data_IF_414903765317
#
_entry.id   IF_414903765317
#
_cell.length_a   1.000
_cell.length_b   1.000
_cell.length_c   1.000
_cell.angle_alpha   90.00
_cell.angle_beta   90.00
_cell.angle_gamma   90.00
#
_symmetry.space_group_name_H-M   'P 1'
#
loop_
_entity.id
_entity.type
_entity.pdbx_description
1 polymer ?
#
# COMPACT_ATOMS: atom_id res chain seq x y z
N UNK A 1 -24.69 23.30 18.39
CA UNK A 1 -23.46 23.15 18.52
C UNK A 1 -23.01 22.41 17.56
N UNK A 2 -22.90 22.91 16.49
CA UNK A 2 -22.18 22.24 15.54
C UNK A 2 -20.82 22.19 15.39
N UNK A 3 -20.43 20.83 15.52
CA UNK A 3 -19.21 20.62 15.86
C UNK A 3 -18.86 20.78 14.85
N UNK A 4 -17.88 21.70 14.34
CA UNK A 4 -16.49 21.78 13.15
C UNK A 4 -15.37 20.28 12.85
N UNK A 5 -15.77 19.11 12.57
CA UNK A 5 -14.95 18.32 12.30
C UNK A 5 -13.77 18.91 11.95
N UNK A 6 -12.37 19.05 12.72
CA UNK A 6 -11.36 19.29 12.63
C UNK A 6 -11.01 18.56 10.87
N UNK A 7 -10.62 19.12 9.67
CA UNK A 7 -9.84 18.64 8.57
C UNK A 7 -8.37 17.80 9.05
N UNK A 8 -8.87 16.81 9.64
CA UNK A 8 -7.99 15.96 9.73
C UNK A 8 -6.91 15.71 8.77
N UNK A 9 -5.28 16.07 8.47
CA UNK A 9 -4.46 16.42 8.09
C UNK A 9 -4.18 14.15 7.58
N UNK A 10 -4.75 14.18 6.07
CA UNK A 10 -4.33 13.01 5.73
C UNK A 10 -2.66 13.03 5.52
N UNK A 11 -1.82 11.66 6.54
CA UNK A 11 -0.61 11.39 5.81
C UNK A 11 -0.68 11.07 4.37
N UNK A 12 -0.12 11.69 3.65
CA UNK A 12 0.16 11.17 2.02
C UNK A 12 1.41 10.76 1.60
N UNK A 13 2.09 9.55 2.20
CA UNK A 13 3.43 9.34 1.71
C UNK A 13 4.20 9.80 0.34
N UNK A 14 3.58 10.21 -0.51
CA UNK A 14 4.29 10.91 -1.51
C UNK A 14 5.23 12.48 -1.72
N UNK A 15 3.96 12.68 -1.00
CA UNK A 15 4.17 14.12 -0.18
C UNK A 15 5.50 14.53 0.27
N UNK A 16 5.26 13.49 1.05
CA UNK A 16 6.48 13.29 2.68
C UNK A 16 7.36 12.72 2.01
N UNK A 17 7.81 12.04 0.65
CA UNK A 17 9.04 11.75 0.16
C UNK A 17 8.83 12.40 -0.94
N UNK A 18 8.79 13.18 -0.83
CA UNK A 18 8.80 14.55 -2.41
C UNK A 18 9.36 13.91 -3.92
N UNK A 19 8.07 12.83 -4.02
CA UNK A 19 7.93 11.58 -4.94
C UNK A 19 6.38 12.09 -5.90
N UNK A 20 7.36 12.66 -7.44
CA UNK A 20 6.55 13.29 -8.13
C UNK A 20 5.76 12.78 -9.13
N UNK A 21 5.78 11.53 -9.11
CA UNK A 21 5.29 10.90 -10.26
C UNK A 21 3.32 10.42 -10.40
N UNK A 22 2.80 10.63 -11.97
CA UNK A 22 1.93 11.00 -12.14
C UNK A 22 0.66 9.73 -11.59
N UNK A 23 -0.37 9.95 -11.44
CA UNK A 23 -1.67 9.05 -10.42
C UNK A 23 -1.28 7.57 -11.19
N UNK A 24 -1.68 8.01 -12.80
CA UNK A 24 -1.56 6.99 -13.86
C UNK A 24 -0.79 5.88 -14.00
N UNK A 25 0.57 6.62 -13.87
CA UNK A 25 1.63 6.15 -14.37
C UNK A 25 1.80 4.65 -12.87
N UNK A 26 1.37 5.56 -11.70
CA UNK A 26 1.66 4.46 -10.05
C UNK A 26 0.09 2.94 -10.07
N UNK A 27 -0.94 3.70 -10.49
CA UNK A 27 -1.99 3.04 -10.83
C UNK A 27 -1.81 1.96 -11.89
N UNK A 28 -1.26 2.44 -12.82
CA UNK A 28 -1.15 1.05 -14.13
C UNK A 28 -0.32 0.27 -13.16
N UNK A 29 0.88 0.62 -12.71
CA UNK A 29 2.28 -0.29 -11.94
C UNK A 29 1.66 -1.00 -11.12
N UNK A 30 0.14 -0.50 -10.52
CA UNK A 30 0.23 -1.33 -9.26
C UNK A 30 -0.96 -2.22 -9.65
N UNK A 31 -1.71 -2.23 -10.57
CA UNK A 31 -2.79 -2.76 -11.53
C UNK A 31 -3.92 -2.17 -10.71
N UNK A 32 -4.08 -0.60 -9.62
CA UNK A 32 -5.50 -0.70 -8.88
C UNK A 32 -6.25 0.81 -9.80
N UNK A 33 -7.06 1.28 -9.59
CA UNK A 33 -7.88 2.41 -9.32
C UNK A 33 -7.29 3.78 -8.79
N UNK A 34 -7.29 4.71 -9.68
CA UNK A 34 -6.79 5.88 -8.76
C UNK A 34 -7.16 6.18 -7.52
N UNK A 35 -8.48 5.86 -7.31
CA UNK A 35 -8.95 6.01 -5.65
C UNK A 35 -8.53 5.10 -4.79
N UNK A 36 -7.94 3.77 -5.42
CA UNK A 36 -7.29 2.57 -4.69
C UNK A 36 -5.77 3.10 -4.43
N UNK A 37 -5.14 4.09 -5.40
CA UNK A 37 -3.67 4.54 -4.93
C UNK A 37 -3.65 5.40 -3.54
N UNK A 38 -5.22 6.62 -3.90
CA UNK A 38 -5.30 7.07 -2.59
C UNK A 38 -5.59 6.65 -1.59
N UNK A 39 -6.36 5.45 -1.43
CA UNK A 39 -6.71 4.73 -0.23
C UNK A 39 -5.57 4.20 0.54
N UNK A 40 -4.72 3.26 -0.68
CA UNK A 40 -3.27 2.94 0.18
C UNK A 40 -2.63 4.13 0.62
N UNK A 41 -2.46 5.14 0.61
CA UNK A 41 -1.57 6.56 1.12
C UNK A 41 -2.74 6.68 2.47
N UNK A 42 -3.77 6.48 2.42
CA UNK A 42 -4.25 7.75 3.68
C UNK A 42 -4.48 6.12 4.77
N UNK A 43 -4.23 4.88 4.41
CA UNK A 43 -3.89 3.86 5.32
C UNK A 43 -2.59 3.66 5.26
N UNK A 44 -1.70 3.58 4.82
CA UNK A 44 -0.38 3.36 4.89
C UNK A 44 0.43 3.45 6.27
N UNK A 45 0.00 4.34 7.44
CA UNK A 45 0.28 4.74 8.46
C UNK A 45 -0.61 3.00 9.56
N UNK A 46 -1.92 2.87 9.17
CA UNK A 46 -2.82 2.55 10.28
C UNK A 46 -2.54 0.88 9.71
N UNK A 47 -2.30 0.60 8.40
CA UNK A 47 -1.87 -1.06 7.86
C UNK A 47 -0.82 -1.84 8.82
N UNK A 48 -1.44 -3.01 9.58
CA UNK A 48 -0.67 -3.77 10.37
C UNK A 48 0.24 -4.58 9.18
N UNK A 49 -0.32 -4.89 8.08
CA UNK A 49 1.05 -5.61 7.13
C UNK A 49 2.42 -4.64 6.86
N UNK A 50 2.03 -2.96 6.83
CA UNK A 50 3.01 -2.26 6.55
C UNK A 50 4.04 -2.35 7.89
N UNK A 51 3.26 -2.45 9.30
CA UNK A 51 4.38 -2.69 10.47
C UNK A 51 5.17 -3.99 10.55
N UNK A 52 4.30 -4.99 10.19
CA UNK A 52 5.02 -5.86 10.41
C UNK A 52 6.09 -6.52 9.13
N UNK A 53 6.00 -6.09 7.52
CA UNK A 53 6.70 -5.80 6.95
C UNK A 53 8.20 -5.03 7.57
N UNK A 54 8.23 -3.61 8.03
CA UNK A 54 8.97 -2.72 9.08
C UNK A 54 9.59 -3.83 10.12
N UNK A 55 9.18 -4.79 11.33
CA UNK A 55 9.38 -5.31 11.92
C UNK A 55 10.31 -6.45 11.26
N UNK A 56 9.89 -7.53 10.36
CA UNK A 56 10.76 -7.95 9.40
C UNK A 56 12.04 -7.71 8.47
N UNK A 57 11.84 -6.79 8.29
CA UNK A 57 13.36 -5.39 7.87
C UNK A 57 14.09 -5.47 8.80
N UNK A 58 13.35 -5.02 10.02
CA UNK A 58 14.63 -4.67 10.58
C UNK A 58 15.06 -6.14 11.38
N UNK A 59 14.47 -7.34 11.08
CA UNK A 59 15.23 -8.17 11.88
C UNK A 59 16.35 -8.84 10.77
N UNK A 60 16.46 -8.19 9.58
CA UNK A 60 17.49 -8.45 8.94
C UNK A 60 17.17 -9.59 7.53
N UNK A 61 15.10 -9.64 7.16
CA UNK A 61 14.58 -10.89 6.67
C UNK A 61 14.96 -9.72 5.14
N UNK A 62 15.44 -10.94 4.27
CA UNK A 62 14.99 -10.42 2.99
C UNK A 62 13.64 -10.12 2.42
N UNK A 63 13.57 -8.64 2.24
CA UNK A 63 11.72 -8.39 1.82
C UNK A 63 11.76 -8.67 0.38
N UNK A 64 12.28 -8.57 -0.70
CA UNK A 64 12.41 -8.95 -1.76
C UNK A 64 12.09 -10.46 -1.97
N UNK A 65 12.09 -11.36 -1.36
CA UNK A 65 12.01 -12.46 -1.09
C UNK A 65 10.59 -13.03 -0.57
N UNK A 66 10.36 -12.48 0.22
CA UNK A 66 9.32 -12.18 1.14
C UNK A 66 7.88 -11.72 0.21
N UNK A 67 8.08 -10.74 -0.49
CA UNK A 67 6.80 -10.06 -1.49
C UNK A 67 7.16 -11.36 -2.89
N UNK A 68 8.21 -11.79 -3.44
CA UNK A 68 8.19 -13.01 -4.14
C UNK A 68 7.06 -13.88 -3.51
N UNK A 69 7.66 -14.47 -2.54
CA UNK A 69 6.32 -15.42 -2.06
C UNK A 69 4.70 -15.16 -1.78
N UNK A 70 4.51 -13.76 -1.53
CA UNK A 70 3.13 -12.99 -1.46
C UNK A 70 2.84 -13.35 -2.68
N UNK A 71 3.69 -12.75 -3.95
CA UNK A 71 3.02 -12.60 -5.12
C UNK A 71 2.75 -13.70 -5.64
N UNK A 72 3.31 -15.11 -5.30
CA UNK A 72 3.07 -16.17 -5.79
C UNK A 72 2.01 -16.78 -4.87
N UNK A 73 1.82 -16.84 -3.60
CA UNK A 73 0.36 -17.06 -2.78
C UNK A 73 -0.98 -16.63 -3.70
N UNK A 74 -0.67 -15.05 -4.42
CA UNK A 74 -1.42 -14.23 -4.85
C UNK A 74 -1.91 -14.83 -6.31
N UNK A 75 -0.91 -15.51 -6.92
CA UNK A 75 -1.09 -16.09 -8.04
C UNK A 75 -1.74 -17.32 -8.07
N UNK A 76 -1.49 -18.29 -7.03
CA UNK A 76 -2.07 -19.70 -7.00
C UNK A 76 -3.72 -19.16 -6.52
N UNK A 77 -3.93 -18.19 -6.03
CA UNK A 77 -5.67 -18.02 -5.12
C UNK A 77 -6.55 -17.67 -6.54
N UNK A 78 -5.84 -16.54 -7.17
CA UNK A 78 -6.37 -16.52 -9.09
C UNK A 78 -6.38 -17.60 -9.38
N UNK A 79 -5.44 -18.78 -9.96
CA UNK A 79 -6.10 -19.60 -10.43
C UNK A 79 -6.54 -20.26 -9.77
N UNK A 80 -7.12 -20.65 -9.11
CA UNK A 80 -8.04 -21.76 -7.97
C UNK A 80 -9.38 -21.54 -8.46
N UNK A 81 -9.72 -20.12 -8.77
CA UNK A 81 -11.16 -19.36 -8.79
C UNK A 81 -11.75 -19.31 -10.38
N UNK A 82 -10.17 -19.64 -11.38
CA UNK A 82 -11.12 -19.98 -12.70
C UNK A 82 -10.86 -21.92 -13.07
N UNK A 83 -10.82 -22.28 -11.89
CA UNK A 83 -11.34 -24.29 -12.38
C UNK A 83 -12.60 -24.16 -11.89
#
# INVERSE_FOLDING_TARGET
MTIKKEKKDRFHLRKELNFKAPVDNIKDYIGCNPKGVYYIENSFLTSKPTRYFMYLRKQGMDMNKIFDLILKEEDKKNHNINE
#
